data_IF_630954976161
#
_entry.id   IF_630954976161
#
_cell.length_a   1.000
_cell.length_b   1.000
_cell.length_c   1.000
_cell.angle_alpha   90.00
_cell.angle_beta   90.00
_cell.angle_gamma   90.00
#
_symmetry.space_group_name_H-M   'P 1'
#
loop_
_entity.id
_entity.type
_entity.pdbx_description
1 polymer ?
#
# COMPACT_ATOMS: atom_id res chain seq x y z
N UNK A 1 8.08 22.24 59.70
CA UNK A 1 7.19 21.73 61.03
C UNK A 1 7.01 20.18 60.68
N UNK A 2 7.88 19.60 61.13
CA UNK A 2 7.87 18.55 61.75
C UNK A 2 7.06 17.09 61.56
N UNK A 3 8.23 16.43 61.01
CA UNK A 3 8.82 15.55 61.81
C UNK A 3 8.53 14.25 62.68
N UNK A 4 8.95 13.26 62.19
CA UNK A 4 9.41 11.82 63.14
C UNK A 4 8.69 10.94 63.41
N UNK A 5 8.78 9.46 63.50
CA UNK A 5 10.11 8.92 63.63
C UNK A 5 9.99 7.46 63.38
N UNK A 6 10.84 6.44 63.20
CA UNK A 6 11.88 5.44 63.85
C UNK A 6 10.70 4.43 64.56
N UNK A 7 10.98 2.70 64.63
CA UNK A 7 11.97 1.83 64.82
C UNK A 7 12.01 0.79 64.88
N UNK A 8 12.52 -0.05 64.39
CA UNK A 8 13.41 -1.05 64.73
C UNK A 8 12.84 -2.19 65.35
N UNK A 9 12.98 -3.40 65.27
CA UNK A 9 13.67 -4.23 65.64
C UNK A 9 13.91 -5.71 65.45
N UNK A 10 14.89 -6.26 65.32
CA UNK A 10 15.65 -7.29 64.92
C UNK A 10 15.35 -8.59 65.93
N UNK A 11 15.05 -9.72 65.75
CA UNK A 11 15.47 -10.84 67.00
C UNK A 11 16.42 -11.94 66.16
N UNK A 12 17.32 -12.58 66.28
CA UNK A 12 18.00 -13.60 65.70
C UNK A 12 17.85 -14.85 67.30
N UNK A 13 17.73 -15.69 67.12
CA UNK A 13 18.12 -16.99 67.95
C UNK A 13 18.36 -18.47 66.74
N UNK A 14 19.10 -18.85 66.76
CA UNK A 14 19.83 -19.76 66.99
C UNK A 14 19.50 -21.41 67.55
N UNK A 15 19.68 -22.41 66.80
CA UNK A 15 20.36 -23.93 66.94
C UNK A 15 19.53 -24.89 67.41
N UNK A 16 20.01 -25.87 67.23
CA UNK A 16 19.76 -27.35 68.00
C UNK A 16 19.83 -28.78 66.74
N UNK A 17 20.97 -29.03 66.92
CA UNK A 17 21.73 -30.23 66.06
C UNK A 17 20.63 -31.84 66.53
N UNK A 18 20.38 -33.01 66.37
CA UNK A 18 20.83 -33.92 66.60
C UNK A 18 20.50 -35.13 65.20
N UNK A 19 21.31 -36.02 65.50
CA UNK A 19 21.63 -36.92 64.39
C UNK A 19 21.05 -37.98 65.27
N UNK A 20 20.03 -38.90 63.68
CA UNK A 20 19.95 -40.53 64.20
C UNK A 20 19.81 -41.48 62.15
N UNK A 21 20.90 -42.01 62.36
CA UNK A 21 20.99 -43.01 61.63
C UNK A 21 19.61 -44.19 61.56
N UNK A 22 19.10 -44.61 60.81
CA UNK A 22 18.55 -45.93 60.46
C UNK A 22 18.36 -46.15 58.80
N UNK A 23 19.66 -47.23 58.13
CA UNK A 23 19.44 -47.61 56.96
C UNK A 23 18.11 -48.47 56.77
N UNK A 24 17.14 -48.12 55.65
CA UNK A 24 16.18 -49.55 55.07
C UNK A 24 16.40 -49.54 53.62
N UNK A 25 17.17 -50.31 53.58
CA UNK A 25 16.63 -51.05 51.71
C UNK A 25 15.48 -50.96 51.66
N UNK A 26 14.99 -50.32 49.95
CA UNK A 26 13.57 -50.58 49.41
C UNK A 26 14.27 -50.11 48.13
N UNK A 27 13.96 -51.31 47.34
CA UNK A 27 13.77 -51.62 45.94
C UNK A 27 12.94 -50.36 45.31
N UNK A 28 13.53 -49.28 44.46
CA UNK A 28 12.33 -48.54 43.91
C UNK A 28 12.71 -49.11 42.18
N UNK A 29 11.44 -49.59 41.40
CA UNK A 29 11.28 -49.41 40.30
C UNK A 29 11.65 -48.10 39.10
N UNK A 30 12.56 -48.13 38.73
CA UNK A 30 13.03 -47.02 37.70
C UNK A 30 11.34 -46.88 36.61
N UNK A 31 10.86 -46.14 37.18
CA UNK A 31 9.70 -45.52 35.71
C UNK A 31 10.54 -44.49 35.14
N UNK A 32 10.86 -45.30 33.75
CA UNK A 32 11.46 -44.19 32.86
C UNK A 32 10.41 -43.34 32.31
N UNK A 33 9.62 -41.90 32.95
CA UNK A 33 9.28 -41.02 32.54
C UNK A 33 10.12 -40.73 31.10
N UNK A 34 10.08 -41.01 29.94
CA UNK A 34 10.36 -40.23 28.81
C UNK A 34 9.58 -38.60 28.85
N UNK A 35 10.23 -38.01 29.68
CA UNK A 35 9.99 -36.59 29.25
C UNK A 35 10.54 -36.26 28.11
N UNK A 36 10.00 -36.16 26.75
CA UNK A 36 10.19 -36.27 25.40
C UNK A 36 10.67 -34.43 25.61
N UNK A 37 12.29 -34.07 25.62
CA UNK A 37 12.40 -32.61 25.37
C UNK A 37 12.15 -31.87 24.15
N UNK A 38 11.09 -31.54 24.11
CA UNK A 38 10.62 -30.21 22.75
C UNK A 38 11.93 -29.40 22.93
N UNK A 39 13.01 -30.25 22.04
CA UNK A 39 13.87 -29.00 21.34
C UNK A 39 13.36 -28.06 20.83
N UNK A 40 13.64 -27.11 22.24
CA UNK A 40 13.60 -25.32 21.35
C UNK A 40 14.21 -25.46 20.60
N UNK A 41 13.89 -25.34 18.77
CA UNK A 41 14.79 -24.85 17.81
C UNK A 41 15.33 -23.38 18.22
N UNK A 42 16.36 -23.26 19.14
CA UNK A 42 16.86 -21.99 19.19
C UNK A 42 17.41 -21.49 17.77
N UNK A 43 16.95 -20.53 17.14
CA UNK A 43 16.79 -20.04 16.29
C UNK A 43 18.35 -19.61 15.66
N UNK A 44 18.67 -20.36 14.62
CA UNK A 44 20.24 -19.77 14.14
C UNK A 44 20.27 -18.17 14.00
N UNK A 45 21.19 -17.81 15.02
CA UNK A 45 21.46 -15.96 14.02
C UNK A 45 21.32 -15.96 12.94
N UNK A 46 21.16 -14.77 12.13
CA UNK A 46 20.49 -14.68 10.68
C UNK A 46 22.35 -14.24 10.77
N UNK A 47 22.30 -14.40 9.55
CA UNK A 47 23.72 -14.10 8.28
C UNK A 47 23.48 -12.90 8.22
N UNK A 48 24.54 -11.93 8.24
CA UNK A 48 24.79 -10.31 7.92
C UNK A 48 23.48 -10.21 6.80
N UNK A 49 23.78 -10.67 5.27
CA UNK A 49 22.80 -10.98 4.31
C UNK A 49 21.31 -10.80 5.01
N UNK A 50 21.11 -11.58 5.24
CA UNK A 50 19.80 -12.11 5.87
C UNK A 50 19.14 -10.84 6.72
N UNK A 51 19.81 -10.37 7.71
CA UNK A 51 19.63 -9.13 8.65
C UNK A 51 19.93 -8.06 7.88
N UNK A 52 20.36 -7.68 7.03
CA UNK A 52 20.74 -6.57 5.78
C UNK A 52 18.90 -6.86 4.89
N UNK A 53 18.60 -7.36 4.90
CA UNK A 53 17.63 -7.56 4.04
C UNK A 53 16.52 -7.87 4.45
N UNK A 54 16.10 -8.32 5.34
CA UNK A 54 14.62 -8.01 6.47
C UNK A 54 15.34 -6.48 6.94
N UNK A 55 16.34 -5.99 7.07
CA UNK A 55 16.47 -4.27 7.44
C UNK A 55 15.49 -3.54 6.13
N UNK A 56 16.14 -3.70 5.22
CA UNK A 56 15.61 -3.27 3.73
C UNK A 56 14.49 -3.27 3.45
N UNK A 57 13.48 -3.86 3.60
CA UNK A 57 12.46 -4.83 3.93
C UNK A 57 11.23 -3.78 4.93
N UNK A 58 12.06 -3.87 6.44
CA UNK A 58 11.44 -2.73 7.61
C UNK A 58 11.14 -1.59 6.76
N UNK A 59 12.34 -1.06 6.12
CA UNK A 59 12.38 0.31 6.29
C UNK A 59 11.18 0.83 4.73
N UNK A 60 11.07 -0.16 3.80
CA UNK A 60 10.29 0.14 2.46
C UNK A 60 8.74 -0.05 3.48
N UNK A 61 8.56 -1.06 4.06
CA UNK A 61 7.47 -0.86 4.34
C UNK A 61 6.90 0.15 5.46
N UNK A 62 7.57 0.72 6.07
CA UNK A 62 7.48 2.00 6.90
C UNK A 62 7.17 3.23 5.73
N UNK A 63 8.45 3.54 4.23
CA UNK A 63 8.09 4.66 3.63
C UNK A 63 6.81 4.43 2.94
N UNK A 64 6.60 3.11 2.55
CA UNK A 64 5.64 2.68 1.51
C UNK A 64 3.57 2.93 2.86
N UNK A 65 3.98 2.99 4.03
CA UNK A 65 2.78 3.17 4.44
C UNK A 65 2.48 5.17 5.12
N UNK A 66 3.75 5.30 5.34
CA UNK A 66 4.11 7.39 5.10
C UNK A 66 3.77 7.44 3.89
N UNK A 67 4.34 7.07 2.91
CA UNK A 67 3.58 7.45 1.18
C UNK A 67 1.96 7.69 1.03
N UNK A 68 1.61 6.57 1.58
CA UNK A 68 -0.07 6.51 1.77
C UNK A 68 -0.89 7.46 2.83
N UNK A 69 0.04 7.73 3.55
CA UNK A 69 -0.60 8.83 4.41
C UNK A 69 -0.27 10.12 4.93
N UNK A 70 0.54 10.62 3.47
CA UNK A 70 1.28 11.59 3.45
C UNK A 70 -0.22 12.64 3.23
N UNK A 71 -0.49 13.73 3.17
CA UNK A 71 -1.64 14.40 3.73
C UNK A 71 -2.45 14.89 1.98
N UNK A 72 -1.54 14.48 0.66
CA UNK A 72 -2.03 14.11 -0.55
C UNK A 72 -1.91 12.76 -1.31
N UNK A 73 -1.49 11.61 -0.24
CA UNK A 73 -1.09 10.19 -0.29
C UNK A 73 -2.49 9.94 -0.79
N UNK A 74 -2.65 8.35 -1.27
CA UNK A 74 -4.00 7.66 -1.40
C UNK A 74 -4.74 8.06 -0.65
N UNK A 75 -4.95 7.82 0.55
CA UNK A 75 -5.69 8.11 1.62
C UNK A 75 -6.37 8.99 2.04
N UNK A 76 -5.55 10.13 1.30
CA UNK A 76 -6.37 11.13 1.43
C UNK A 76 -7.59 11.70 0.02
N UNK A 77 -8.10 10.94 -0.72
CA UNK A 77 -8.67 10.78 -1.59
C UNK A 77 -10.12 10.48 -1.38
N UNK A 78 -11.33 11.60 -1.41
CA UNK A 78 -12.53 11.71 -1.06
C UNK A 78 -13.44 11.87 -1.95
N UNK A 79 -13.09 11.69 -3.22
CA UNK A 79 -13.97 11.59 -4.11
C UNK A 79 -13.69 11.88 -5.58
N UNK A 80 -14.52 11.16 -6.53
CA UNK A 80 -14.26 11.00 -7.79
C UNK A 80 -15.11 11.17 -8.60
N UNK A 81 -15.35 12.75 -9.21
CA UNK A 81 -16.78 13.03 -10.00
C UNK A 81 -16.73 12.98 -11.38
N UNK A 82 -17.57 12.26 -11.93
CA UNK A 82 -17.66 12.62 -13.58
C UNK A 82 -17.97 14.08 -13.89
N UNK A 83 -17.59 14.31 -14.73
CA UNK A 83 -18.07 15.57 -15.65
C UNK A 83 -18.69 14.91 -16.79
N UNK A 84 -20.07 15.04 -16.20
CA UNK A 84 -20.76 13.97 -17.49
C UNK A 84 -21.91 15.20 -18.20
N UNK A 85 -22.27 16.92 -17.38
CA UNK A 85 -22.33 18.09 -17.74
C UNK A 85 -21.84 18.77 -18.50
N UNK A 86 -22.35 19.61 -19.41
CA UNK A 86 -20.83 21.14 -19.75
C UNK A 86 -21.00 21.98 -18.56
N UNK A 87 -21.51 22.32 -17.68
CA UNK A 87 -20.99 23.02 -16.37
C UNK A 87 -21.41 22.30 -14.71
N UNK A 88 -20.86 22.10 -13.87
CA UNK A 88 -20.79 21.62 -12.72
C UNK A 88 -20.46 22.68 -11.78
N UNK A 89 -21.49 22.98 -10.63
CA UNK A 89 -21.33 23.90 -9.41
C UNK A 89 -20.97 22.80 -8.52
N UNK A 90 -19.65 23.47 -7.92
CA UNK A 90 -19.10 21.93 -7.34
C UNK A 90 -18.61 23.03 -5.15
N UNK A 91 -19.00 22.06 -4.29
CA UNK A 91 -19.13 22.75 -3.25
C UNK A 91 -19.26 21.54 -2.54
N UNK A 92 -19.67 21.64 -1.07
CA UNK A 92 -19.77 20.60 0.27
C UNK A 92 -21.33 21.07 0.47
N UNK A 93 -21.60 22.05 0.26
CA UNK A 93 -23.15 22.43 0.10
C UNK A 93 -24.41 21.69 -0.69
N UNK A 94 -25.11 21.84 -0.04
CA UNK A 94 -26.99 20.83 -0.68
C UNK A 94 -27.07 21.34 -2.07
N UNK A 95 -26.53 22.66 -2.06
CA UNK A 95 -26.73 23.05 -3.72
C UNK A 95 -25.53 22.82 -4.10
N UNK A 96 -24.45 22.21 -4.38
CA UNK A 96 -23.72 21.70 -5.17
C UNK A 96 -24.23 20.67 -6.54
N UNK A 97 -24.15 20.90 -7.52
CA UNK A 97 -24.63 19.82 -8.55
C UNK A 97 -23.28 18.63 -8.16
N UNK A 98 -22.11 18.63 -7.92
CA UNK A 98 -20.89 17.80 -7.54
C UNK A 98 -20.64 18.21 -5.88
N UNK A 99 -21.30 17.26 -5.11
CA UNK A 99 -20.94 17.69 -4.11
C UNK A 99 -19.92 16.84 -3.09
N UNK A 100 -19.12 17.97 -2.78
CA UNK A 100 -17.70 17.01 -2.57
C UNK A 100 -17.20 17.11 -0.85
N UNK A 101 -17.31 15.43 -0.44
CA UNK A 101 -17.22 15.73 1.24
C UNK A 101 -16.52 16.63 1.81
N UNK A 102 -15.33 17.13 2.06
CA UNK A 102 -14.61 18.44 2.67
C UNK A 102 -14.82 19.38 1.68
N UNK A 103 -14.73 20.22 2.43
CA UNK A 103 -13.99 22.10 1.61
C UNK A 103 -15.15 23.13 2.14
N UNK A 104 -15.34 24.43 1.27
CA UNK A 104 -16.72 25.19 1.26
C UNK A 104 -17.65 24.67 0.76
N UNK A 105 -18.66 25.34 1.28
CA UNK A 105 -20.12 25.09 0.68
C UNK A 105 -20.41 24.99 -0.47
N UNK A 106 -19.55 25.99 -1.22
CA UNK A 106 -19.48 26.66 -2.65
C UNK A 106 -17.87 26.73 -2.94
N UNK A 107 -17.72 26.09 -3.96
CA UNK A 107 -16.03 26.04 -4.41
C UNK A 107 -15.87 26.93 -5.57
N UNK A 108 -17.06 26.52 -6.67
CA UNK A 108 -16.97 27.33 -7.60
C UNK A 108 -17.73 26.49 -8.98
N UNK A 109 -17.79 26.81 -9.78
CA UNK A 109 -18.40 26.28 -11.37
C UNK A 109 -17.25 25.97 -12.45
N UNK A 110 -17.27 24.42 -12.71
CA UNK A 110 -16.53 23.79 -13.73
C UNK A 110 -17.08 23.85 -15.05
N UNK A 111 -16.19 24.65 -16.31
CA UNK A 111 -17.35 24.17 -17.23
C UNK A 111 -16.38 23.52 -18.37
N UNK A 112 -16.93 22.54 -19.31
CA UNK A 112 -16.47 21.93 -20.97
C UNK A 112 -16.66 22.95 -21.61
N UNK A 113 -15.30 22.76 -21.93
CA UNK A 113 -15.55 23.73 -24.20
C UNK A 113 -14.77 23.55 -24.22
N UNK A 114 -14.86 22.54 -25.24
CA UNK A 114 -13.86 21.92 -26.75
C UNK A 114 -12.31 20.92 -26.15
N UNK A 115 -13.38 20.38 -25.38
CA UNK A 115 -12.05 18.84 -24.82
C UNK A 115 -11.39 19.55 -23.87
N UNK A 116 -11.88 20.99 -22.83
CA UNK A 116 -11.23 21.83 -21.89
C UNK A 116 -11.93 21.94 -20.86
N UNK A 117 -11.14 22.31 -19.84
CA UNK A 117 -11.87 21.82 -18.48
C UNK A 117 -11.39 23.25 -17.46
N UNK A 118 -12.74 24.11 -17.63
CA UNK A 118 -12.84 25.86 -17.02
C UNK A 118 -13.03 25.72 -15.57
N UNK A 119 -12.36 26.52 -14.62
CA UNK A 119 -12.87 26.58 -13.33
C UNK A 119 -12.54 27.98 -13.05
N UNK A 120 -14.28 28.50 -12.36
CA UNK A 120 -14.49 29.70 -12.18
C UNK A 120 -14.72 29.66 -10.64
N UNK A 121 -13.62 30.84 -9.50
CA UNK A 121 -14.14 30.02 -8.49
C UNK A 121 -14.89 31.17 -7.72
N UNK A 122 -15.93 31.20 -7.04
CA UNK A 122 -16.71 31.19 -5.62
C UNK A 122 -16.45 32.48 -5.34
N UNK A 123 -17.14 33.93 -5.29
CA UNK A 123 -16.28 34.66 -4.37
C UNK A 123 -15.53 35.07 -3.08
N UNK A 124 -14.73 35.66 -3.23
CA UNK A 124 -13.88 36.03 -1.37
C UNK A 124 -12.97 34.09 -0.94
N UNK A 125 -13.41 33.52 -1.83
CA UNK A 125 -12.23 32.31 -1.42
C UNK A 125 -11.00 32.42 -1.75
N UNK A 126 -10.30 32.46 -0.71
CA UNK A 126 -8.60 31.90 -1.04
C UNK A 126 -8.26 31.03 -1.49
N UNK A 127 -7.80 31.09 -3.09
CA UNK A 127 -7.72 29.43 -3.92
C UNK A 127 -6.20 29.58 -4.31
N UNK A 128 -5.83 28.59 -4.46
CA UNK A 128 -4.44 28.35 -5.33
C UNK A 128 -4.38 27.40 -6.49
N UNK A 129 -3.50 27.93 -7.60
CA UNK A 129 -3.42 27.32 -9.24
C UNK A 129 -2.26 26.99 -9.30
N UNK A 130 -1.51 25.70 -8.70
CA UNK A 130 -0.31 24.90 -8.80
C UNK A 130 0.52 25.74 -7.41
N UNK A 131 -0.34 26.03 -6.64
CA UNK A 131 0.79 26.46 -5.25
C UNK A 131 0.59 28.09 -5.24
N UNK A 132 -0.03 28.93 -6.74
CA UNK A 132 0.07 29.89 -6.43
C UNK A 132 -1.48 30.79 -6.20
N UNK A 133 -1.80 32.05 -5.86
CA UNK A 133 -2.69 32.44 -5.67
C UNK A 133 -3.26 33.38 -6.99
N UNK A 134 -4.77 32.90 -7.54
CA UNK A 134 -4.79 33.14 -8.85
C UNK A 134 -6.54 33.54 -8.24
N UNK A 135 -7.22 34.54 -9.35
CA UNK A 135 -8.13 35.15 -9.55
C UNK A 135 -8.87 34.66 -10.69
N UNK A 136 -10.47 35.02 -10.83
CA UNK A 136 -10.74 34.68 -12.20
C UNK A 136 -11.14 33.22 -12.69
N UNK A 137 -11.56 33.34 -14.09
CA UNK A 137 -11.92 31.80 -14.87
C UNK A 137 -10.46 31.16 -15.18
N UNK A 138 -9.81 30.20 -14.68
CA UNK A 138 -8.42 29.60 -14.86
C UNK A 138 -8.79 28.39 -16.12
N UNK A 139 -8.02 28.16 -17.24
CA UNK A 139 -7.69 26.45 -17.51
C UNK A 139 -7.22 25.86 -16.68
N UNK A 140 -7.70 24.24 -16.99
CA UNK A 140 -7.43 23.45 -15.39
C UNK A 140 -7.14 22.37 -17.01
N UNK A 141 -5.55 21.96 -16.50
CA UNK A 141 -5.04 20.67 -17.35
C UNK A 141 -5.48 19.29 -17.02
N UNK A 142 -5.98 18.40 -17.16
CA UNK A 142 -6.32 16.77 -16.99
C UNK A 142 -4.59 15.80 -17.34
N UNK A 143 -4.43 15.17 -16.88
CA UNK A 143 -3.80 14.14 -16.43
C UNK A 143 -3.15 13.39 -17.79
N UNK A 144 -3.71 13.76 -19.22
CA UNK A 144 -3.55 12.56 -20.36
C UNK A 144 -2.32 13.22 -21.05
N UNK A 145 -1.39 14.55 -20.94
CA UNK A 145 -0.42 14.78 -21.35
C UNK A 145 0.13 15.83 -20.28
N UNK A 146 0.66 15.18 -19.35
CA UNK A 146 1.50 15.51 -18.32
C UNK A 146 1.46 15.81 -17.18
N UNK A 147 1.46 16.38 -15.88
CA UNK A 147 0.84 16.79 -14.63
C UNK A 147 -0.06 17.86 -14.95
N UNK A 148 -1.59 17.37 -14.10
CA UNK A 148 -2.39 17.70 -13.96
C UNK A 148 -2.33 18.96 -13.27
N UNK A 149 -3.10 20.05 -13.42
CA UNK A 149 -3.12 21.86 -12.94
C UNK A 149 -3.79 20.94 -11.26
N UNK A 150 -2.91 21.54 -10.30
CA UNK A 150 -3.61 21.56 -9.45
C UNK A 150 -4.75 22.61 -8.61
N UNK A 151 -5.75 22.47 -8.14
CA UNK A 151 -6.25 23.32 -7.48
C UNK A 151 -6.70 23.09 -6.31
N UNK A 152 -5.64 23.75 -5.40
CA UNK A 152 -5.64 23.93 -4.09
C UNK A 152 -6.87 25.33 -3.15
N UNK A 153 -7.56 24.54 -2.09
CA UNK A 153 -8.75 25.23 -1.51
C UNK A 153 -8.17 24.52 0.35
N UNK A 154 -9.24 25.15 1.30
CA UNK A 154 -9.35 25.10 2.47
C UNK A 154 -7.95 25.19 3.13
N UNK A 155 -7.37 26.46 3.05
CA UNK A 155 -5.64 26.36 3.60
C UNK A 155 -4.86 25.59 2.80
N UNK A 156 -4.76 24.88 1.33
CA UNK A 156 -3.97 23.76 1.07
C UNK A 156 -4.36 22.43 1.49
N UNK A 157 -5.16 22.09 2.35
CA UNK A 157 -5.45 21.14 2.96
C UNK A 157 -6.49 20.14 1.71
N UNK A 158 -6.89 20.66 1.18
CA UNK A 158 -7.75 20.67 -0.18
C UNK A 158 -7.35 20.23 -1.57
N UNK A 159 -7.34 19.76 -2.10
CA UNK A 159 -6.19 19.31 -3.54
C UNK A 159 -7.40 18.44 -4.40
N UNK A 160 -7.44 19.48 -5.88
CA UNK A 160 -8.63 18.85 -6.96
C UNK A 160 -7.71 18.94 -7.92
N UNK A 161 -7.89 17.98 -8.73
CA UNK A 161 -7.53 17.53 -9.92
C UNK A 161 -8.62 17.29 -11.13
N UNK A 162 -8.16 17.37 -12.53
CA UNK A 162 -8.73 16.50 -13.46
C UNK A 162 -8.14 15.55 -13.99
N UNK A 163 -8.42 14.63 -14.27
CA UNK A 163 -8.15 13.32 -14.30
C UNK A 163 -9.30 13.05 -16.19
N UNK A 164 -8.45 12.06 -16.80
CA UNK A 164 -9.12 11.67 -17.92
C UNK A 164 -8.59 9.99 -18.05
N UNK A 165 -9.91 9.61 -18.48
CA UNK A 165 -10.10 7.91 -17.93
C UNK A 165 -11.17 7.84 -19.61
N UNK A 166 -11.06 7.02 -20.59
CA UNK A 166 -11.76 6.53 -21.52
C UNK A 166 -12.19 7.37 -22.25
N UNK A 167 -11.68 8.40 -22.47
CA UNK A 167 -12.37 9.56 -23.04
C UNK A 167 -12.63 10.46 -21.98
N UNK A 168 -13.10 10.32 -20.73
CA UNK A 168 -14.04 11.38 -19.84
C UNK A 168 -13.14 11.66 -18.68
N UNK A 169 -13.81 12.20 -18.40
CA UNK A 169 -12.98 13.33 -17.55
C UNK A 169 -13.72 13.81 -15.69
N UNK A 170 -12.98 13.41 -14.93
CA UNK A 170 -13.49 13.09 -13.56
C UNK A 170 -12.62 14.40 -12.89
N UNK A 171 -13.21 15.11 -11.70
CA UNK A 171 -12.32 16.09 -10.65
C UNK A 171 -11.93 14.73 -9.46
N UNK A 172 -10.95 14.63 -9.17
CA UNK A 172 -10.47 13.89 -8.25
C UNK A 172 -9.61 14.64 -7.28
N UNK A 173 -10.60 14.50 -6.13
CA UNK A 173 -10.75 15.29 -4.44
C UNK A 173 -9.65 14.32 -3.37
N UNK A 174 -9.32 15.04 -3.22
CA UNK A 174 -7.85 14.66 -1.86
C UNK A 174 -8.25 15.81 -0.85
N UNK A 175 -7.93 15.52 0.37
CA UNK A 175 -8.26 16.50 1.65
C UNK A 175 -6.63 16.09 2.39
N UNK A 176 -6.48 16.87 3.08
CA UNK A 176 -5.52 16.32 4.23
C UNK A 176 -6.14 15.94 5.62
N UNK A 177 -7.70 16.22 5.67
CA UNK A 177 -8.27 15.50 6.71
C UNK A 177 -9.02 14.40 6.69
N UNK A 178 -8.88 13.68 5.21
CA UNK A 178 -9.55 12.61 4.87
C UNK A 178 -10.04 11.90 6.03
N UNK A 179 -11.13 10.92 6.18
CA UNK A 179 -11.20 9.84 7.40
C UNK A 179 -10.80 8.77 7.19
N UNK A 180 -10.18 8.49 5.70
CA UNK A 180 -9.55 7.46 5.22
C UNK A 180 -8.19 7.41 5.19
N UNK A 181 -7.41 8.76 5.60
CA UNK A 181 -5.99 8.56 6.22
C UNK A 181 -6.05 9.30 7.52
N UNK A 182 -6.83 10.08 8.40
CA UNK A 182 -6.76 10.30 9.73
C UNK A 182 -7.53 9.22 10.30
N UNK A 183 -8.00 8.16 9.96
CA UNK A 183 -7.82 6.59 11.16
C UNK A 183 -6.97 5.38 9.82
N UNK A 184 -6.31 5.88 9.22
CA UNK A 184 -5.56 4.90 8.65
C UNK A 184 -5.14 3.74 9.60
N UNK A 185 -5.17 2.37 9.47
CA UNK A 185 -4.49 1.52 10.13
C UNK A 185 -3.63 1.19 9.41
N UNK A 186 -2.63 -0.05 10.01
CA UNK A 186 -1.37 -0.82 9.74
C UNK A 186 -1.78 -1.09 8.58
N UNK A 187 -0.74 -1.47 7.38
CA UNK A 187 -0.83 -2.51 6.61
C UNK A 187 -0.18 -3.60 7.21
N UNK A 188 -0.71 -4.90 6.97
CA UNK A 188 -0.43 -6.20 7.56
C UNK A 188 -0.04 -6.44 6.44
N UNK A 189 1.69 -7.56 6.78
CA UNK A 189 2.25 -8.16 5.66
C UNK A 189 2.31 -9.51 5.99
N UNK A 190 2.65 -10.35 5.02
CA UNK A 190 3.05 -11.82 5.67
C UNK A 190 4.74 -12.09 5.84
N UNK A 191 5.23 -12.91 7.09
CA UNK A 191 6.64 -12.53 7.14
C UNK A 191 6.99 -12.41 5.89
N UNK A 192 8.33 -11.19 5.67
CA UNK A 192 9.46 -11.17 4.87
C UNK A 192 10.10 -12.87 4.67
N UNK A 193 10.55 -13.19 3.43
CA UNK A 193 11.06 -14.27 3.34
C UNK A 193 11.33 -14.39 1.96
N UNK A 194 13.05 -14.99 2.00
CA UNK A 194 13.97 -14.78 0.60
C UNK A 194 13.90 -15.86 -0.43
N UNK A 195 12.75 -16.46 -0.20
CA UNK A 195 12.45 -17.27 -0.85
C UNK A 195 11.37 -17.18 -2.11
N UNK A 196 10.69 -15.83 -1.33
CA UNK A 196 9.70 -14.65 -2.35
C UNK A 196 10.60 -13.83 -2.87
N UNK A 197 12.12 -13.41 -3.26
CA UNK A 197 13.09 -12.77 -3.62
C UNK A 197 13.49 -13.86 -4.85
N UNK A 198 12.94 -13.75 -5.95
CA UNK A 198 13.21 -15.00 -7.09
C UNK A 198 13.92 -14.39 -8.47
N UNK A 199 14.91 -14.56 -9.09
CA UNK A 199 15.46 -14.57 -10.09
C UNK A 199 14.59 -14.84 -11.42
N UNK A 200 14.52 -14.01 -12.12
CA UNK A 200 13.55 -14.00 -13.52
C UNK A 200 14.23 -13.41 -14.70
N UNK A 201 13.87 -14.04 -16.14
CA UNK A 201 14.24 -14.00 -17.41
C UNK A 201 13.47 -12.89 -17.73
N UNK A 202 14.05 -11.68 -18.66
CA UNK A 202 13.21 -11.11 -19.70
C UNK A 202 13.00 -11.65 -20.76
N UNK A 203 11.75 -11.63 -21.31
CA UNK A 203 11.66 -12.40 -22.73
C UNK A 203 11.24 -10.69 -23.35
N UNK A 204 11.54 -10.07 -23.93
CA UNK A 204 11.59 -8.83 -25.00
C UNK A 204 10.22 -9.46 -25.71
N UNK A 205 8.77 -8.23 -25.82
CA UNK A 205 8.59 -8.52 -26.92
C UNK A 205 8.69 -7.31 -28.09
N UNK A 206 8.47 -7.35 -29.67
CA UNK A 206 8.56 -6.73 -30.37
C UNK A 206 8.44 -5.38 -29.82
N UNK A 207 9.18 -4.35 -30.47
CA UNK A 207 8.96 -2.58 -30.05
C UNK A 207 7.64 -1.93 -30.05
N UNK A 208 7.12 -1.31 -29.81
CA UNK A 208 5.54 -0.46 -29.76
C UNK A 208 4.73 -1.87 -29.21
N UNK A 209 5.07 -2.84 -29.03
CA UNK A 209 3.80 -3.74 -28.43
C UNK A 209 3.02 -3.22 -27.19
N UNK A 210 1.43 -3.75 -26.99
CA UNK A 210 0.87 -2.71 -26.01
C UNK A 210 0.03 -3.85 -25.25
N UNK A 211 -0.38 -3.65 -24.16
CA UNK A 211 -1.55 -4.84 -23.67
C UNK A 211 -2.55 -3.83 -23.42
N UNK A 212 -3.50 -4.46 -24.01
CA UNK A 212 -5.27 -4.34 -23.06
C UNK A 212 -5.29 -4.35 -21.95
N UNK A 213 -5.20 -3.01 -20.92
CA UNK A 213 -5.62 -3.61 -19.30
C UNK A 213 -6.75 -2.83 -19.17
N UNK A 214 -7.64 -3.59 -18.14
CA UNK A 214 -8.69 -2.71 -17.86
C UNK A 214 -8.65 -2.44 -16.72
N UNK A 215 -9.60 -1.68 -16.69
CA UNK A 215 -9.91 -1.06 -14.82
C UNK A 215 -10.58 -1.12 -13.98
N UNK A 216 -10.86 -0.58 -12.85
CA UNK A 216 -11.52 -0.83 -12.00
C UNK A 216 -12.97 -0.45 -12.14
N UNK A 217 -12.86 0.96 -13.38
CA UNK A 217 -14.23 1.59 -13.26
C UNK A 217 -14.61 1.23 -14.56
N UNK A 218 -14.11 0.03 -15.68
CA UNK A 218 -14.47 -0.41 -16.73
C UNK A 218 -14.26 0.13 -17.81
N UNK A 219 -13.30 1.01 -17.96
CA UNK A 219 -12.41 0.83 -18.73
C UNK A 219 -10.93 0.11 -19.26
N UNK A 220 -10.84 0.45 -20.46
CA UNK A 220 -9.47 -0.07 -21.14
C UNK A 220 -8.26 0.57 -21.39
N UNK A 221 -7.54 0.77 -21.21
CA UNK A 221 -6.13 1.41 -21.57
C UNK A 221 -5.18 0.30 -22.66
N UNK A 222 -4.60 1.17 -23.34
CA UNK A 222 -3.34 -0.10 -24.30
C UNK A 222 -2.17 0.38 -23.59
N UNK A 223 -1.71 -0.55 -22.71
CA UNK A 223 -0.81 -0.05 -22.03
C UNK A 223 0.96 -0.38 -22.45
N UNK A 224 1.99 0.49 -22.24
CA UNK A 224 3.03 -0.08 -23.25
C UNK A 224 3.67 -1.19 -22.50
N UNK A 225 3.73 -2.53 -23.28
CA UNK A 225 3.96 -3.83 -23.09
C UNK A 225 5.87 -4.31 -23.20
N UNK A 226 6.77 -3.66 -22.80
CA UNK A 226 8.15 -3.98 -23.46
C UNK A 226 8.64 -5.69 -23.45
N UNK A 227 7.68 -6.01 -22.58
CA UNK A 227 8.21 -7.96 -22.33
C UNK A 227 7.41 -8.75 -21.15
N UNK A 228 7.69 -9.84 -20.98
CA UNK A 228 7.47 -10.54 -19.81
C UNK A 228 8.78 -10.95 -18.94
N UNK A 229 7.84 -11.29 -17.62
CA UNK A 229 9.72 -11.99 -16.75
C UNK A 229 8.81 -13.36 -16.60
N UNK A 230 10.44 -14.11 -16.94
CA UNK A 230 9.77 -15.47 -16.35
C UNK A 230 10.68 -16.22 -15.69
N UNK A 231 10.15 -16.69 -14.50
CA UNK A 231 10.57 -17.49 -13.53
C UNK A 231 10.15 -19.07 -13.36
N UNK A 232 11.20 -19.52 -12.09
CA UNK A 232 10.76 -20.90 -12.00
C UNK A 232 10.26 -21.12 -10.29
N UNK A 233 9.58 -21.60 -10.24
CA UNK A 233 9.19 -22.26 -8.54
C UNK A 233 8.31 -23.62 -9.00
N UNK A 234 8.43 -24.47 -7.54
CA UNK A 234 8.09 -25.56 -7.55
C UNK A 234 7.80 -26.22 -9.09
N UNK A 235 9.24 -26.40 -9.49
CA UNK A 235 9.42 -27.36 -11.00
C UNK A 235 8.19 -26.74 -12.08
N UNK A 236 7.32 -25.39 -11.77
CA UNK A 236 6.72 -24.97 -12.76
C UNK A 236 7.51 -23.43 -13.57
N UNK A 237 7.28 -23.13 -14.44
CA UNK A 237 7.29 -21.97 -15.57
C UNK A 237 6.13 -20.56 -15.25
N UNK A 238 6.69 -19.87 -14.57
CA UNK A 238 5.42 -18.83 -14.29
C UNK A 238 5.88 -17.41 -15.03
N UNK A 239 4.87 -17.22 -15.93
CA UNK A 239 5.15 -15.40 -16.59
C UNK A 239 4.39 -14.41 -16.03
N UNK A 240 4.35 -13.30 -16.23
CA UNK A 240 4.36 -11.98 -15.85
C UNK A 240 4.62 -10.83 -17.00
N UNK A 241 3.83 -10.60 -17.49
CA UNK A 241 3.51 -9.57 -18.66
C UNK A 241 3.40 -8.12 -17.84
N UNK A 242 5.02 -7.50 -18.20
CA UNK A 242 5.40 -6.23 -17.39
C UNK A 242 5.39 -4.49 -18.14
N UNK A 243 4.62 -3.85 -17.88
CA UNK A 243 4.09 -2.70 -18.01
C UNK A 243 4.53 -1.64 -17.62
N UNK A 244 5.39 -0.71 -19.06
CA UNK A 244 6.18 0.28 -19.08
C UNK A 244 5.42 1.39 -18.61
N UNK A 245 5.66 2.24 -17.57
CA UNK A 245 5.15 3.84 -17.23
C UNK A 245 6.10 4.58 -17.81
N UNK A 246 6.94 4.36 -18.13
CA UNK A 246 8.23 5.69 -18.42
C UNK A 246 8.67 6.03 -17.31
N UNK A 247 8.47 5.34 -16.12
CA UNK A 247 9.32 5.08 -14.87
C UNK A 247 10.46 4.58 -15.25
N UNK A 248 11.61 4.93 -14.04
CA UNK A 248 12.74 3.59 -13.71
C UNK A 248 13.00 2.47 -13.82
N UNK A 249 11.26 2.01 -13.56
CA UNK A 249 10.88 0.60 -13.12
C UNK A 249 9.98 -0.17 -14.11
N UNK A 250 9.93 -1.50 -13.91
CA UNK A 250 8.38 -1.90 -14.38
C UNK A 250 7.12 -2.11 -13.80
N UNK A 251 6.31 -2.07 -14.13
CA UNK A 251 5.36 -2.35 -13.00
C UNK A 251 4.65 -3.87 -13.60
N UNK A 252 4.57 -4.41 -12.45
CA UNK A 252 3.48 -6.38 -12.79
C UNK A 252 1.73 -5.30 -12.06
N UNK A 253 1.35 -6.36 -12.38
CA UNK A 253 -0.38 -5.97 -12.27
C UNK A 253 -0.59 -7.59 -11.88
N UNK A 254 -0.24 -8.32 -10.85
CA UNK A 254 -0.59 -9.68 -10.55
C UNK A 254 -1.94 -9.96 -9.78
N UNK A 255 -2.72 -11.02 -9.85
CA UNK A 255 -3.60 -11.91 -9.34
C UNK A 255 -2.74 -13.29 -9.24
N UNK A 256 -2.79 -13.62 -7.95
CA UNK A 256 -2.62 -15.14 -7.55
C UNK A 256 -3.92 -16.00 -6.29
N UNK A 257 -3.07 -16.80 -6.40
CA UNK A 257 -4.31 -17.77 -5.44
C UNK A 257 -5.02 -17.53 -4.38
N UNK A 258 -4.05 -16.60 -3.36
CA UNK A 258 -4.47 -15.60 -2.64
C UNK A 258 -5.34 -14.40 -2.42
N UNK A 259 -5.62 -14.27 -3.95
CA UNK A 259 -6.67 -12.99 -4.27
C UNK A 259 -8.14 -13.17 -3.80
N UNK A 260 -8.64 -12.46 -3.01
CA UNK A 260 -10.40 -12.33 -2.44
C UNK A 260 -10.10 -13.06 -1.17
N UNK A 261 -8.92 -13.73 -0.73
CA UNK A 261 -8.95 -14.60 0.32
C UNK A 261 -8.07 -13.16 1.63
N UNK A 262 -6.92 -13.92 1.31
CA UNK A 262 -5.64 -13.47 2.26
C UNK A 262 -5.26 -12.23 1.92
N UNK A 263 -5.45 -11.63 0.24
CA UNK A 263 -4.51 -10.42 -0.26
C UNK A 263 -6.07 -9.52 -1.08
N UNK A 264 -5.53 -8.59 -1.97
CA UNK A 264 -7.02 -7.63 -2.16
C UNK A 264 -7.31 -8.62 -2.97
N UNK A 265 -8.58 -8.33 -3.36
CA UNK A 265 -9.63 -9.29 -4.99
C UNK A 265 -8.81 -8.66 -6.20
N UNK A 266 -8.71 -7.76 -6.61
CA UNK A 266 -8.11 -6.86 -7.18
C UNK A 266 -7.29 -7.13 -7.77
N UNK A 267 -5.93 -7.90 -7.00
CA UNK A 267 -4.65 -8.19 -7.43
C UNK A 267 -4.17 -7.18 -6.81
N UNK A 268 -2.66 -7.11 -6.73
CA UNK A 268 -1.38 -6.26 -6.30
C UNK A 268 -0.52 -6.11 -7.15
N UNK A 269 0.00 -4.90 -6.98
CA UNK A 269 1.18 -4.39 -7.82
C UNK A 269 2.38 -4.79 -7.08
N UNK A 270 3.71 -4.57 -8.18
CA UNK A 270 4.90 -5.04 -8.16
C UNK A 270 6.01 -4.59 -8.87
N UNK A 271 6.65 -3.58 -8.08
CA UNK A 271 7.33 -2.92 -9.54
C UNK A 271 9.17 -3.21 -9.15
N UNK A 272 9.81 -3.36 -10.41
CA UNK A 272 10.92 -4.71 -10.39
C UNK A 272 12.00 -3.67 -11.08
N UNK A 273 13.22 -3.76 -10.95
CA UNK A 273 14.18 -2.92 -11.94
C UNK A 273 13.94 -3.53 -13.29
N UNK A 274 14.66 -2.42 -14.22
CA UNK A 274 14.47 -2.64 -15.63
C UNK A 274 15.61 -3.73 -15.90
N UNK A 275 15.50 -4.54 -16.56
CA UNK A 275 16.37 -5.86 -16.76
C UNK A 275 18.07 -5.61 -16.81
N UNK A 276 19.01 -5.82 -16.41
CA UNK A 276 20.39 -5.63 -16.80
C UNK A 276 20.44 -6.59 -18.31
N UNK A 277 21.96 -5.76 -18.50
CA UNK A 277 22.53 -6.65 -19.60
C UNK A 277 22.41 -7.63 -20.08
N UNK A 278 22.15 -8.78 -19.30
CA UNK A 278 22.21 -10.40 -19.49
C UNK A 278 20.56 -10.96 -19.61
N UNK A 279 19.30 -9.53 -19.49
CA UNK A 279 17.93 -9.97 -19.53
C UNK A 279 17.32 -10.64 -18.11
N UNK A 280 18.76 -10.42 -16.89
CA UNK A 280 17.99 -10.81 -15.45
C UNK A 280 17.18 -9.65 -15.08
N UNK A 281 16.54 -10.38 -13.91
CA UNK A 281 15.50 -8.92 -13.24
C UNK A 281 15.34 -10.16 -11.75
N UNK A 282 15.69 -9.66 -10.19
CA UNK A 282 14.99 -9.59 -9.35
C UNK A 282 13.50 -9.57 -9.21
N UNK A 283 12.47 -10.02 -9.35
CA UNK A 283 11.33 -10.40 -8.60
C UNK A 283 10.86 -10.36 -6.83
N UNK A 284 10.87 -9.20 -6.06
CA UNK A 284 11.04 -9.40 -4.64
C UNK A 284 9.32 -9.35 -4.52
N UNK A 285 8.59 -10.62 -4.20
CA UNK A 285 7.11 -10.85 -3.70
C UNK A 285 6.88 -10.23 -2.88
N UNK A 286 8.22 -9.77 -1.85
CA UNK A 286 7.75 -9.64 -0.29
C UNK A 286 7.26 -7.97 -0.20
N UNK A 287 7.78 -7.01 -1.49
CA UNK A 287 7.32 -5.65 -1.92
C UNK A 287 5.80 -5.59 -2.63
N UNK A 288 5.14 -7.03 -2.68
CA UNK A 288 3.64 -6.71 -3.83
C UNK A 288 2.84 -6.27 -2.51
N UNK A 289 2.28 -5.29 -3.11
CA UNK A 289 1.61 -4.26 -2.54
C UNK A 289 0.04 -3.95 -3.29
N UNK A 290 -0.82 -3.32 -2.33
CA UNK A 290 -2.40 -3.23 -2.56
C UNK A 290 -2.18 -2.10 -3.36
N UNK A 291 -3.12 -2.07 -4.32
CA UNK A 291 -3.33 -0.66 -5.28
C UNK A 291 -4.16 0.12 -4.60
N UNK A 292 -4.36 1.37 -5.03
CA UNK A 292 -4.61 2.55 -4.20
C UNK A 292 -6.77 2.06 -3.97
N UNK A 293 -6.99 1.64 -4.90
CA UNK A 293 -8.56 0.75 -4.48
C UNK A 293 -8.74 -0.10 -3.74
N UNK A 294 -7.64 -0.05 -3.07
CA UNK A 294 -7.52 -1.14 -1.63
C UNK A 294 -8.01 -0.24 -0.33
N UNK A 295 -7.66 1.37 -0.62
CA UNK A 295 -7.95 1.82 0.62
C UNK A 295 -9.07 2.89 0.47
N UNK A 296 -9.67 3.17 -1.09
CA UNK A 296 -10.57 4.28 -1.20
C UNK A 296 -10.96 3.79 -2.61
N UNK A 297 -12.61 3.98 -1.96
CA UNK A 297 -13.34 3.49 -3.66
C UNK A 297 -13.14 4.81 -4.54
N UNK A 298 -12.17 5.76 -4.38
CA UNK A 298 -12.25 6.71 -5.74
C UNK A 298 -11.59 6.40 -6.91
N UNK A 299 -10.38 5.73 -6.51
CA UNK A 299 -9.31 5.26 -7.33
C UNK A 299 -9.77 4.64 -8.86
N UNK A 300 -8.80 4.28 -9.68
CA UNK A 300 -9.23 4.13 -11.10
C UNK A 300 -8.19 3.25 -11.69
N UNK A 301 -7.76 1.94 -10.32
CA UNK A 301 -7.06 1.27 -10.90
C UNK A 301 -6.85 0.20 -11.85
N UNK A 302 -6.14 0.17 -12.71
CA UNK A 302 -5.74 -0.89 -13.51
C UNK A 302 -5.96 -2.60 -12.89
N UNK A 303 -6.26 -3.31 -13.59
CA UNK A 303 -6.68 -4.74 -13.01
C UNK A 303 -5.62 -5.82 -13.77
N UNK A 304 -5.28 -6.66 -12.73
CA UNK A 304 -4.63 -7.98 -13.82
C UNK A 304 -4.80 -8.41 -14.96
N UNK A 305 -4.20 -7.90 -15.81
CA UNK A 305 -4.66 -8.98 -17.18
C UNK A 305 -4.75 -10.68 -16.94
N UNK A 306 -5.28 -11.44 -17.75
CA UNK A 306 -5.29 -12.41 -17.92
C UNK A 306 -4.27 -13.53 -17.74
N UNK A 307 -3.24 -12.96 -18.72
CA UNK A 307 -1.99 -13.56 -18.40
C UNK A 307 -1.03 -13.50 -17.12
N UNK A 308 -1.14 -12.20 -16.10
CA UNK A 308 -0.91 -12.12 -15.06
C UNK A 308 -1.66 -12.92 -13.72
N UNK A 309 -2.67 -13.87 -14.18
CA UNK A 309 -3.35 -14.75 -13.17
C UNK A 309 -2.68 -15.90 -12.56
N UNK A 310 -1.80 -15.74 -11.66
CA UNK A 310 -0.69 -16.58 -11.80
C UNK A 310 -1.34 -17.85 -10.76
N UNK A 311 -1.12 -19.15 -11.33
CA UNK A 311 -1.70 -20.55 -10.71
C UNK A 311 -0.31 -21.13 -9.54
N UNK A 312 -0.31 -19.81 -8.39
CA UNK A 312 0.22 -19.89 -8.00
C UNK A 312 -0.21 -18.99 -6.20
N UNK A 313 0.35 -19.75 -4.95
CA UNK A 313 -0.17 -19.10 -3.77
C UNK A 313 0.75 -17.94 -3.43
N UNK A 314 1.25 -16.72 -3.82
CA UNK A 314 2.13 -15.84 -3.32
C UNK A 314 2.07 -15.34 -1.96
N UNK A 315 2.05 -16.11 -0.61
CA UNK A 315 2.11 -16.10 0.55
C UNK A 315 3.58 -14.64 1.04
N UNK A 316 3.60 -13.96 0.17
CA UNK A 316 4.40 -12.28 0.41
C UNK A 316 3.82 -11.17 0.14
N UNK A 317 4.58 -9.84 0.66
CA UNK A 317 4.15 -8.91 0.39
C UNK A 317 2.99 -8.46 1.37
N UNK A 318 1.60 -7.27 1.02
CA UNK A 318 0.88 -6.55 1.74
C UNK A 318 -0.27 -7.85 1.92
N UNK A 319 -0.92 -7.89 2.61
CA UNK A 319 -2.51 -8.83 2.97
C UNK A 319 -3.39 -7.21 2.43
N UNK A 320 -4.59 -8.12 2.73
CA UNK A 320 -5.92 -7.22 2.65
C UNK A 320 -6.12 -6.61 3.46
N UNK A 321 -5.98 -5.32 3.04
CA UNK A 321 -6.47 -3.90 4.16
C UNK A 321 -7.89 -4.02 4.66
N UNK A 322 -7.76 -3.64 6.46
CA UNK A 322 -9.01 -3.60 7.15
C UNK A 322 -9.38 -5.29 7.47
N UNK A 323 -9.08 -6.04 6.91
CA UNK A 323 -9.35 -7.17 7.73
C UNK A 323 -8.81 -8.13 8.64
N UNK A 324 -8.84 -8.44 9.80
CA UNK A 324 -8.10 -8.91 11.12
C UNK A 324 -7.73 -10.21 10.53
N UNK A 325 -6.72 -10.35 10.23
CA UNK A 325 -5.86 -12.12 9.77
C UNK A 325 -5.15 -12.39 11.14
#
# INVERSE_FOLDING_TARGET
>A
MDTINRHHTSVVLRAGIALARTAMLSLLLATASACGDKKTVEDAPLSEAEARYLSEESLWRMQRQEDLTQPDGWSSLIGLHWLSLQSHYVGSGARSGIRIALGPESLGMFQRNGGKVFFTPERGLALTLDGQPFKGRVELKDDSNGPPSVLGFDEGKGKLTVIERGGNRALRVKHADAPTRTNFKNIDYWPADRDWRVEATFVPNPPGTTLPIATIIGTTENMPNPGALEFQREGKTYRIEALDQGETTLSLIIADRTSGHETYGAGRYLDVPRPDPKGKVVIDFNRAYNPPCAFTPFATCPLPPNQNRLDLAVTAGEKRYGVKH
#
